data_IF_136440439764
#
_entry.id   IF_136440439764
#
_cell.length_a   1.000
_cell.length_b   1.000
_cell.length_c   1.000
_cell.angle_alpha   90.00
_cell.angle_beta   90.00
_cell.angle_gamma   90.00
#
_symmetry.space_group_name_H-M   'P 1'
#
loop_
_entity.id
_entity.type
_entity.pdbx_description
1 polymer ?
#
# COMPACT_ATOMS: atom_id res chain seq x y z
N UNK A 1 19.78 -18.48 22.47
CA UNK A 1 18.42 -19.18 22.10
C UNK A 1 17.52 -18.96 21.12
N UNK A 2 17.15 -17.44 20.46
CA UNK A 2 16.58 -16.97 19.96
C UNK A 2 16.73 -16.99 18.30
N UNK A 3 17.84 -17.23 17.80
CA UNK A 3 18.51 -17.89 16.83
C UNK A 3 18.18 -19.26 16.33
N UNK A 4 18.44 -20.08 17.37
CA UNK A 4 17.86 -21.66 17.18
C UNK A 4 16.10 -21.24 16.99
N UNK A 5 15.49 -20.67 17.85
CA UNK A 5 13.94 -20.63 17.87
C UNK A 5 13.78 -19.96 16.00
N UNK A 6 14.25 -19.02 15.76
CA UNK A 6 14.37 -18.43 14.42
C UNK A 6 14.77 -19.45 13.19
N UNK A 7 15.33 -20.11 13.69
CA UNK A 7 15.79 -21.08 12.40
C UNK A 7 14.86 -21.96 12.26
N UNK A 8 14.21 -22.62 13.27
CA UNK A 8 13.36 -23.96 13.88
C UNK A 8 12.14 -22.92 13.08
N UNK A 9 11.53 -21.87 13.69
CA UNK A 9 10.15 -21.11 12.93
C UNK A 9 10.30 -20.86 11.67
N UNK A 10 11.37 -20.42 10.96
CA UNK A 10 11.57 -20.07 9.16
C UNK A 10 11.80 -21.28 8.57
N UNK A 11 11.93 -22.78 8.99
CA UNK A 11 12.59 -23.89 8.72
C UNK A 11 10.76 -24.41 8.60
N UNK A 12 10.38 -24.39 10.16
CA UNK A 12 8.92 -25.16 10.08
C UNK A 12 8.17 -24.89 9.18
N UNK A 13 7.94 -23.29 8.63
CA UNK A 13 7.18 -22.64 7.95
C UNK A 13 7.48 -22.67 7.03
N UNK A 14 8.89 -23.00 6.35
CA UNK A 14 8.91 -23.20 5.00
C UNK A 14 8.58 -24.56 4.34
N UNK A 15 8.50 -25.77 5.77
CA UNK A 15 8.44 -26.84 5.60
C UNK A 15 6.94 -27.03 5.00
N UNK A 16 5.82 -26.36 6.17
CA UNK A 16 4.88 -25.74 5.92
C UNK A 16 4.09 -25.43 4.37
N UNK A 17 4.98 -24.54 4.25
CA UNK A 17 4.35 -24.01 2.92
C UNK A 17 4.92 -24.70 1.82
N UNK A 18 5.89 -25.34 1.75
CA UNK A 18 6.34 -26.78 0.65
C UNK A 18 5.13 -27.64 0.46
N UNK A 19 4.99 -28.04 1.93
CA UNK A 19 3.81 -29.13 1.93
C UNK A 19 2.44 -28.76 1.64
N UNK A 20 2.02 -27.65 1.82
CA UNK A 20 0.21 -26.97 1.31
C UNK A 20 0.71 -26.71 -0.42
N UNK A 21 1.38 -26.66 -0.82
CA UNK A 21 1.60 -26.47 -2.29
C UNK A 21 1.84 -27.78 -2.63
N UNK A 22 2.26 -29.06 -2.10
CA UNK A 22 2.53 -30.01 -2.60
C UNK A 22 1.67 -31.03 -2.66
N UNK A 23 0.77 -31.07 -1.76
CA UNK A 23 -0.03 -31.76 -1.13
C UNK A 23 -1.46 -31.44 -1.51
N UNK A 24 -2.39 -32.28 -1.90
CA UNK A 24 -3.71 -31.75 -2.03
C UNK A 24 -4.59 -31.83 -0.64
N UNK A 25 -5.92 -31.42 -0.43
CA UNK A 25 -6.51 -31.60 0.36
C UNK A 25 -6.64 -33.04 0.65
N UNK A 26 -6.52 -33.67 -0.50
CA UNK A 26 -6.84 -35.10 0.00
C UNK A 26 -5.44 -36.09 0.27
N UNK A 27 -4.65 -35.46 -0.04
CA UNK A 27 -2.96 -35.54 0.24
C UNK A 27 -2.54 -35.06 1.98
N UNK A 28 -3.18 -34.32 2.43
CA UNK A 28 -2.85 -33.74 3.93
C UNK A 28 -3.89 -34.57 4.78
N UNK A 29 -4.89 -35.01 4.13
CA UNK A 29 -5.42 -36.14 5.26
C UNK A 29 -4.95 -37.69 4.95
N UNK A 30 -4.87 -37.96 4.19
CA UNK A 30 -3.31 -39.34 3.49
C UNK A 30 -2.54 -39.30 4.60
N UNK A 31 -2.20 -38.10 4.63
CA UNK A 31 -0.69 -37.85 5.92
C UNK A 31 -1.20 -37.85 7.03
N UNK A 32 -2.49 -37.52 7.36
CA UNK A 32 -2.71 -37.45 9.10
C UNK A 32 -3.48 -38.79 8.87
N UNK A 33 -3.85 -39.53 8.38
CA UNK A 33 -4.09 -40.94 8.40
C UNK A 33 -2.94 -41.67 8.48
N UNK A 34 -1.71 -41.52 7.88
CA UNK A 34 -0.94 -42.10 7.93
C UNK A 34 -0.17 -41.72 9.71
N UNK A 35 -0.19 -40.81 9.42
CA UNK A 35 0.23 -40.86 11.00
C UNK A 35 -0.53 -41.27 12.19
N UNK A 36 -1.81 -41.19 12.03
CA UNK A 36 -2.62 -41.98 12.97
C UNK A 36 -2.00 -43.52 12.95
N UNK A 37 -2.49 -43.87 11.67
CA UNK A 37 -1.65 -45.67 11.76
C UNK A 37 -0.21 -45.90 12.46
N UNK A 38 0.47 -44.58 12.51
CA UNK A 38 1.89 -45.00 13.09
C UNK A 38 1.56 -45.36 14.18
N UNK A 39 0.82 -44.28 15.09
CA UNK A 39 0.73 -44.33 16.68
C UNK A 39 -0.14 -45.36 16.48
N UNK A 40 -1.17 -45.66 16.26
CA UNK A 40 -1.76 -47.44 16.17
C UNK A 40 -1.29 -48.85 16.32
N UNK A 41 -0.38 -48.74 14.93
CA UNK A 41 0.33 -49.74 14.65
C UNK A 41 1.44 -50.18 15.50
N UNK A 42 2.00 -49.02 16.61
CA UNK A 42 3.46 -49.68 17.89
C UNK A 42 2.69 -50.51 18.51
N UNK A 43 1.48 -51.11 18.70
CA UNK A 43 0.40 -52.28 18.84
C UNK A 43 0.97 -53.06 18.07
N UNK A 44 1.94 -54.31 18.38
CA UNK A 44 2.18 -55.30 17.50
C UNK A 44 1.14 -56.32 16.99
N UNK A 45 0.33 -56.10 18.53
CA UNK A 45 -0.95 -57.50 18.72
C UNK A 45 -2.51 -56.66 17.38
N UNK A 46 -2.24 -55.19 16.87
CA UNK A 46 -3.21 -55.10 16.22
C UNK A 46 -2.51 -54.78 14.50
N UNK A 47 -3.12 -56.32 14.17
CA UNK A 47 -2.28 -56.09 12.08
C UNK A 47 -3.03 -54.71 11.35
N UNK A 48 -4.21 -54.04 11.84
CA UNK A 48 -5.20 -53.58 11.16
C UNK A 48 -4.64 -52.57 10.65
N UNK A 49 -3.59 -51.63 12.01
CA UNK A 49 -3.27 -50.82 11.91
C UNK A 49 -1.88 -50.59 11.18
N UNK A 50 -1.05 -51.35 10.61
CA UNK A 50 -0.02 -51.97 9.99
C UNK A 50 -0.66 -52.02 8.62
N UNK A 51 -1.46 -52.80 8.06
CA UNK A 51 -2.15 -52.89 6.75
C UNK A 51 -2.76 -51.57 6.46
N UNK A 52 -3.18 -50.69 7.08
CA UNK A 52 -3.72 -49.35 6.43
C UNK A 52 -2.39 -47.99 6.44
N UNK A 53 -1.38 -48.13 7.08
CA UNK A 53 0.22 -47.71 7.19
C UNK A 53 0.56 -48.16 5.86
N UNK A 54 0.96 -49.49 5.33
CA UNK A 54 1.43 -49.73 4.38
C UNK A 54 0.72 -49.55 3.03
N UNK A 55 -0.87 -49.51 3.26
CA UNK A 55 -1.79 -49.45 1.96
C UNK A 55 -1.46 -47.50 1.80
N UNK A 56 -1.57 -46.76 3.01
CA UNK A 56 -1.75 -45.58 2.58
C UNK A 56 -0.23 -44.82 2.42
N UNK A 57 1.09 -45.47 2.80
CA UNK A 57 2.63 -45.50 2.63
C UNK A 57 2.83 -45.44 0.96
N UNK A 58 2.03 -46.58 1.01
CA UNK A 58 2.15 -47.22 -0.93
C UNK A 58 1.54 -45.86 -1.73
N UNK A 59 0.56 -45.76 -1.54
CA UNK A 59 -0.42 -44.67 -2.33
C UNK A 59 0.59 -43.67 -2.38
N UNK A 60 0.86 -42.83 -1.30
CA UNK A 60 1.47 -41.58 -1.16
C UNK A 60 2.63 -41.58 -1.72
N UNK A 61 3.54 -42.97 -1.80
CA UNK A 61 4.90 -43.27 -2.89
C UNK A 61 4.62 -43.07 -4.19
N UNK A 62 3.81 -43.61 -4.76
CA UNK A 62 3.34 -44.06 -6.09
C UNK A 62 2.59 -42.51 -6.38
N UNK A 63 2.46 -42.07 -5.77
CA UNK A 63 1.77 -40.63 -5.83
C UNK A 63 2.64 -39.61 -6.18
N UNK A 64 3.61 -39.40 -4.94
CA UNK A 64 5.09 -39.15 -5.46
C UNK A 64 5.91 -39.45 -6.59
N UNK A 65 5.89 -40.68 -6.75
CA UNK A 65 6.76 -41.11 -8.17
C UNK A 65 5.92 -40.26 -9.17
N UNK A 66 4.69 -40.60 -9.38
CA UNK A 66 3.99 -39.68 -10.10
C UNK A 66 4.13 -38.73 -10.90
N UNK A 67 4.27 -37.92 -9.56
CA UNK A 67 4.36 -36.21 -9.62
C UNK A 67 5.86 -36.58 -10.43
N UNK A 68 6.86 -36.76 -10.57
CA UNK A 68 8.55 -36.83 -10.91
C UNK A 68 7.99 -36.99 -12.99
N UNK A 69 7.28 -37.20 -13.25
CA UNK A 69 7.01 -37.70 -14.57
C UNK A 69 6.53 -36.54 -14.95
N UNK A 70 5.89 -35.93 -14.52
CA UNK A 70 5.77 -34.26 -15.18
C UNK A 70 6.62 -33.34 -15.92
N UNK A 71 6.70 -33.49 -16.93
CA UNK A 71 7.84 -32.54 -17.72
C UNK A 71 6.81 -31.96 -18.91
N UNK A 72 6.85 -30.60 -18.59
CA UNK A 72 6.67 -29.42 -19.19
C UNK A 72 7.55 -28.42 -19.53
N UNK A 73 7.23 -27.53 -20.67
CA UNK A 73 8.40 -26.10 -20.99
C UNK A 73 6.95 -25.37 -21.57
N UNK A 74 7.29 -24.22 -20.00
CA UNK A 74 5.96 -23.24 -20.16
C UNK A 74 6.89 -21.78 -19.89
N UNK A 75 6.01 -21.09 -20.94
CA UNK A 75 6.33 -19.75 -20.64
C UNK A 75 5.45 -18.98 -19.90
N UNK A 76 5.15 -17.92 -19.31
CA UNK A 76 4.75 -17.18 -18.75
C UNK A 76 4.56 -15.66 -19.23
N UNK A 77 3.71 -14.94 -19.12
CA UNK A 77 3.46 -13.60 -19.48
C UNK A 77 2.41 -12.68 -18.35
N UNK A 78 2.73 -11.82 -17.61
CA UNK A 78 2.05 -11.47 -16.66
C UNK A 78 1.37 -10.02 -16.91
N UNK A 79 0.23 -9.80 -17.46
CA UNK A 79 -0.15 -8.13 -17.66
C UNK A 79 -0.83 -7.70 -16.24
N UNK A 80 -0.06 -6.54 -15.41
CA UNK A 80 -0.96 -6.32 -14.99
C UNK A 80 -0.90 -4.51 -14.80
N UNK A 81 -2.45 -4.32 -14.56
CA UNK A 81 -2.68 -2.86 -14.13
C UNK A 81 -1.44 -1.51 -13.70
N UNK A 82 -1.73 -0.69 -13.88
CA UNK A 82 -0.68 0.77 -13.60
C UNK A 82 -0.70 0.37 -11.86
N UNK A 83 -1.69 0.39 -11.10
CA UNK A 83 -2.10 0.23 -10.16
C UNK A 83 -3.29 -0.59 -9.55
N UNK A 84 -3.19 -0.41 -8.10
CA UNK A 84 -3.90 -1.53 -7.31
C UNK A 84 -4.28 -0.96 -6.03
N UNK A 85 -5.64 -1.13 -5.60
CA UNK A 85 -5.82 -0.31 -4.04
C UNK A 85 -6.14 -1.38 -3.09
N UNK A 86 -5.96 -0.81 -2.07
CA UNK A 86 -5.22 -1.91 -0.69
C UNK A 86 -6.96 -2.35 0.06
N UNK A 87 -6.94 -3.56 -0.09
CA UNK A 87 -8.53 -4.40 0.74
C UNK A 87 -9.19 -4.27 -0.57
N UNK A 88 -9.26 -4.00 -1.80
CA UNK A 88 -9.93 -4.19 -3.24
C UNK A 88 -9.50 -4.87 -4.06
N UNK A 89 -10.52 -6.08 -4.16
CA UNK A 89 -10.14 -6.72 -4.72
C UNK A 89 -9.89 -6.33 -6.28
N UNK A 90 -9.25 -6.92 -6.99
CA UNK A 90 -8.93 -6.68 -8.58
C UNK A 90 -8.62 -7.84 -9.45
N UNK A 91 -8.81 -7.82 -10.61
CA UNK A 91 -8.31 -8.64 -11.78
C UNK A 91 -7.01 -8.65 -12.60
N UNK A 92 -6.26 -9.62 -12.98
CA UNK A 92 -5.19 -9.35 -14.22
C UNK A 92 -4.99 -10.13 -14.83
N UNK A 93 -4.30 -10.56 -15.70
CA UNK A 93 -4.28 -11.37 -16.79
C UNK A 93 -2.83 -11.73 -16.87
N UNK A 94 -3.02 -13.00 -17.22
CA UNK A 94 -1.84 -14.29 -17.03
C UNK A 94 -1.89 -14.83 -18.34
N UNK A 95 -1.02 -14.93 -19.40
CA UNK A 95 -0.77 -15.48 -20.56
C UNK A 95 -0.03 -16.57 -20.42
N UNK A 96 -0.38 -17.54 -20.37
CA UNK A 96 1.02 -18.96 -20.09
C UNK A 96 0.84 -19.75 -21.62
N UNK A 97 1.97 -19.94 -22.25
CA UNK A 97 2.75 -20.61 -23.68
C UNK A 97 3.23 -22.16 -23.31
N UNK A 98 2.15 -23.01 -23.88
CA UNK A 98 2.69 -24.53 -23.54
C UNK A 98 4.40 -24.79 -25.10
N UNK A 99 4.94 -24.83 -24.30
CA UNK A 99 5.83 -25.16 -25.61
C UNK A 99 6.30 -26.90 -25.66
N UNK A 100 5.18 -27.64 -25.22
CA UNK A 100 5.53 -28.99 -25.59
C UNK A 100 4.33 -29.48 -26.41
N UNK A 101 5.05 -30.54 -27.38
CA UNK A 101 4.17 -30.99 -28.01
C UNK A 101 2.79 -32.16 -28.20
N UNK A 102 2.81 -31.94 -26.76
CA UNK A 102 1.20 -32.31 -25.58
C UNK A 102 0.95 -31.30 -25.16
N UNK A 103 -0.97 -31.95 -25.41
CA UNK A 103 -2.11 -30.88 -24.69
C UNK A 103 -1.81 -31.38 -22.99
N UNK A 104 -1.56 -30.42 -22.70
CA UNK A 104 -1.89 -30.51 -20.77
C UNK A 104 -3.31 -29.93 -20.55
N UNK A 105 -3.50 -30.90 -19.28
CA UNK A 105 -4.65 -30.41 -19.29
C UNK A 105 -4.83 -31.14 -17.41
N UNK A 106 -5.46 -30.20 -16.68
CA UNK A 106 -5.73 -30.29 -15.19
C UNK A 106 -4.87 -29.32 -14.40
N UNK A 107 -4.31 -28.64 -15.14
CA UNK A 107 -3.12 -27.46 -14.55
C UNK A 107 -4.05 -26.17 -13.60
N UNK A 108 -3.63 -25.92 -12.74
CA UNK A 108 -3.59 -25.15 -11.73
C UNK A 108 -2.69 -24.00 -11.39
N UNK A 109 -2.71 -22.64 -12.01
CA UNK A 109 -2.18 -21.63 -12.04
C UNK A 109 -2.18 -21.23 -10.43
N UNK A 110 -0.92 -20.92 -9.93
CA UNK A 110 -0.39 -20.25 -8.68
C UNK A 110 0.38 -18.93 -8.77
N UNK A 111 0.21 -17.89 -8.91
CA UNK A 111 0.83 -16.95 -8.51
C UNK A 111 1.67 -16.22 -7.36
N UNK A 112 3.08 -16.27 -7.36
CA UNK A 112 4.05 -16.34 -6.31
C UNK A 112 4.39 -14.96 -5.72
N UNK A 113 3.98 -14.83 -4.82
CA UNK A 113 4.58 -12.79 -4.16
C UNK A 113 6.06 -13.22 -3.46
N UNK A 114 6.84 -12.13 -3.56
CA UNK A 114 8.15 -12.20 -2.36
C UNK A 114 7.48 -13.19 -1.07
N UNK A 115 8.10 -14.07 -0.87
CA UNK A 115 8.52 -14.52 0.62
C UNK A 115 7.86 -13.73 1.85
N UNK A 116 7.09 -13.33 2.53
CA UNK A 116 6.87 -12.87 4.08
C UNK A 116 7.42 -13.33 5.19
N UNK A 117 8.31 -14.45 4.71
CA UNK A 117 9.13 -14.42 6.41
C UNK A 117 10.22 -13.36 6.82
N UNK A 118 10.08 -13.19 8.19
CA UNK A 118 10.84 -12.15 8.78
C UNK A 118 12.50 -12.29 8.66
N UNK A 119 13.15 -11.07 8.72
CA UNK A 119 14.71 -11.56 8.85
C UNK A 119 14.87 -11.64 10.27
N UNK A 120 16.20 -12.23 10.84
CA UNK A 120 16.40 -12.40 11.74
C UNK A 120 16.86 -11.17 12.98
N UNK A 121 16.99 -10.07 12.02
CA UNK A 121 16.88 -8.92 12.95
C UNK A 121 15.62 -8.28 13.28
N UNK A 122 14.70 -8.09 11.98
CA UNK A 122 13.29 -8.13 12.34
C UNK A 122 12.33 -8.69 13.45
N UNK A 123 12.74 -10.27 13.20
CA UNK A 123 12.47 -11.23 14.13
C UNK A 123 13.06 -10.24 16.12
N UNK A 124 14.21 -10.22 16.17
CA UNK A 124 14.67 -9.80 17.44
C UNK A 124 14.42 -8.46 17.72
N UNK A 125 14.11 -7.46 16.81
CA UNK A 125 13.74 -6.33 17.19
C UNK A 125 12.34 -5.48 16.94
N UNK A 126 11.64 -6.30 16.29
CA UNK A 126 10.01 -6.03 16.74
C UNK A 126 9.29 -6.92 17.75
N UNK A 127 8.47 -5.68 17.86
CA UNK A 127 7.66 -5.71 19.42
C UNK A 127 6.14 -5.88 18.57
N UNK A 128 5.52 -7.30 18.60
CA UNK A 128 4.10 -6.95 18.76
C UNK A 128 3.49 -5.92 19.46
N UNK A 129 1.89 -5.81 18.91
CA UNK A 129 1.26 -5.01 19.65
C UNK A 129 0.48 -5.72 20.99
N UNK A 130 0.92 -5.44 22.10
CA UNK A 130 0.06 -5.92 23.19
C UNK A 130 1.22 -7.03 23.73
N UNK A 131 2.27 -7.28 23.50
CA UNK A 131 3.11 -8.38 23.82
C UNK A 131 3.52 -8.54 25.15
N UNK A 132 3.01 -7.31 25.63
CA UNK A 132 3.46 -6.91 27.25
C UNK A 132 2.24 -7.54 27.92
N UNK A 133 1.27 -7.76 27.49
CA UNK A 133 -0.51 -8.61 28.56
C UNK A 133 0.00 -10.19 27.72
N UNK A 134 0.81 -10.84 27.01
CA UNK A 134 1.52 -11.91 26.83
C UNK A 134 2.02 -12.69 28.14
N UNK A 135 1.78 -14.17 28.27
CA UNK A 135 2.13 -14.68 29.16
C UNK A 135 4.39 -14.79 29.27
N UNK A 136 4.62 -15.12 30.52
CA UNK A 136 6.00 -15.17 30.36
C UNK A 136 6.80 -16.48 29.10
N UNK A 137 5.92 -17.42 28.85
CA UNK A 137 6.39 -18.62 27.65
C UNK A 137 6.13 -17.71 26.34
N UNK A 138 4.82 -17.12 26.02
CA UNK A 138 4.93 -17.01 24.69
C UNK A 138 5.48 -15.52 24.36
N UNK A 139 6.00 -14.74 25.41
CA UNK A 139 7.16 -13.81 25.16
C UNK A 139 8.62 -14.24 24.44
N UNK A 140 8.80 -15.23 25.52
CA UNK A 140 10.47 -16.01 25.63
C UNK A 140 10.57 -16.75 24.51
N UNK A 141 9.26 -17.70 24.28
CA UNK A 141 9.19 -18.11 22.52
C UNK A 141 9.53 -17.47 21.10
N UNK A 142 8.20 -16.26 21.49
CA UNK A 142 8.18 -15.32 20.30
C UNK A 142 7.23 -16.12 18.93
N UNK A 143 7.03 -16.96 18.98
CA UNK A 143 5.79 -17.59 17.93
C UNK A 143 4.56 -16.68 17.62
N UNK A 144 3.90 -15.68 18.64
CA UNK A 144 3.04 -14.61 18.18
C UNK A 144 3.40 -13.68 17.51
N UNK A 145 4.58 -13.05 17.71
CA UNK A 145 5.46 -11.82 17.38
C UNK A 145 5.86 -12.91 16.03
N UNK A 146 6.21 -13.86 15.48
CA UNK A 146 6.78 -14.43 14.10
C UNK A 146 5.64 -14.39 13.36
N UNK A 147 4.50 -15.05 13.96
CA UNK A 147 2.86 -14.88 13.05
C UNK A 147 2.61 -13.92 12.71
N UNK A 148 2.66 -12.43 13.39
CA UNK A 148 2.40 -11.50 13.60
C UNK A 148 3.28 -10.63 12.56
N UNK A 149 4.89 -10.74 12.00
CA UNK A 149 5.52 -10.26 11.50
C UNK A 149 5.29 -11.05 9.97
N UNK A 150 4.83 -12.00 10.29
CA UNK A 150 4.57 -13.36 8.98
C UNK A 150 3.24 -12.44 7.97
N UNK A 151 2.07 -11.84 8.95
CA UNK A 151 1.21 -11.51 8.61
C UNK A 151 1.09 -10.01 8.36
N UNK A 152 2.03 -9.22 9.21
CA UNK A 152 2.61 -7.86 8.59
C UNK A 152 3.49 -7.96 7.06
N UNK A 153 3.75 -9.11 6.23
CA UNK A 153 4.29 -8.85 5.24
C UNK A 153 3.81 -9.65 3.89
N UNK A 154 2.19 -10.15 4.64
CA UNK A 154 1.50 -10.44 3.63
C UNK A 154 0.69 -9.86 2.79
N UNK A 155 1.32 -9.41 1.52
CA UNK A 155 0.80 -8.27 0.75
C UNK A 155 -0.43 -8.49 0.17
N UNK A 156 -0.51 -9.85 -0.60
CA UNK A 156 -1.96 -9.96 -0.85
C UNK A 156 -2.38 -11.56 -0.82
N UNK A 157 -3.70 -11.57 -1.22
CA UNK A 157 -4.22 -12.90 -1.73
C UNK A 157 -4.58 -13.74 -3.04
N UNK A 158 -3.97 -14.08 -3.08
CA UNK A 158 -4.69 -14.54 -4.51
C UNK A 158 -5.15 -15.93 -4.71
N UNK A 159 -6.11 -16.24 -4.94
CA UNK A 159 -6.52 -17.77 -4.83
C UNK A 159 -6.13 -18.61 -6.10
N UNK A 160 -5.48 -19.93 -5.80
CA UNK A 160 -5.59 -20.62 -6.81
C UNK A 160 -6.46 -20.65 -8.34
N UNK A 161 -5.86 -20.81 -9.18
CA UNK A 161 -6.76 -20.66 -10.48
C UNK A 161 -6.68 -21.79 -11.82
N UNK A 162 -7.49 -22.69 -11.67
CA UNK A 162 -7.91 -23.38 -12.56
C UNK A 162 -7.53 -23.31 -14.09
N UNK A 163 -6.71 -23.85 -15.06
CA UNK A 163 -6.58 -23.47 -16.15
C UNK A 163 -7.37 -24.21 -16.86
N UNK A 164 -7.89 -23.83 -18.37
CA UNK A 164 -8.03 -24.66 -19.19
C UNK A 164 -6.99 -25.50 -20.18
N UNK A 165 -7.12 -26.85 -20.44
CA UNK A 165 -6.80 -27.36 -21.23
C UNK A 165 -5.98 -26.52 -21.91
N UNK A 166 -4.43 -26.65 -22.53
CA UNK A 166 -3.48 -25.81 -22.83
C UNK A 166 -3.39 -26.72 -24.61
N UNK A 167 -3.65 -26.62 -25.33
CA UNK A 167 -3.05 -26.90 -26.37
C UNK A 167 -1.64 -27.32 -27.30
N UNK A 168 -1.23 -28.24 -27.38
CA UNK A 168 -0.04 -28.10 -28.32
C UNK A 168 0.63 -27.35 -28.78
N UNK A 169 1.72 -26.34 -28.02
CA UNK A 169 2.34 -25.09 -28.69
C UNK A 169 1.26 -24.13 -28.84
N UNK A 170 0.21 -24.18 -27.69
CA UNK A 170 -0.44 -23.15 -27.76
C UNK A 170 -0.60 -22.11 -26.26
N UNK A 171 -0.70 -21.23 -26.76
CA UNK A 171 -0.99 -20.22 -25.59
C UNK A 171 -2.37 -19.58 -25.22
N UNK A 172 -2.92 -19.93 -23.84
CA UNK A 172 -3.82 -19.81 -23.28
C UNK A 172 -3.68 -18.55 -22.44
N UNK A 173 -4.70 -17.36 -22.31
CA UNK A 173 -4.66 -16.37 -21.08
C UNK A 173 -5.88 -16.76 -20.30
N UNK A 174 -5.89 -16.05 -19.37
CA UNK A 174 -6.63 -16.35 -18.14
C UNK A 174 -6.23 -15.24 -17.09
N UNK A 175 -8.03 -15.09 -16.38
CA UNK A 175 -7.84 -13.93 -15.79
C UNK A 175 -7.43 -14.41 -13.97
N UNK A 176 -7.09 -14.01 -13.59
CA UNK A 176 -6.46 -13.96 -11.93
C UNK A 176 -7.01 -12.42 -11.00
N UNK A 177 -7.81 -13.59 -10.19
CA UNK A 177 -8.12 -12.28 -8.85
C UNK A 177 -7.27 -12.19 -7.97
N UNK A 178 -6.89 -11.15 -7.30
CA UNK A 178 -5.90 -10.60 -6.28
C UNK A 178 -6.36 -9.46 -5.56
N UNK A 179 -6.76 -9.89 -4.46
CA UNK A 179 -7.26 -8.57 -3.05
C UNK A 179 -5.72 -8.53 -2.32
N UNK A 180 -4.86 -7.18 -2.70
CA UNK A 180 -3.72 -6.58 -2.43
C UNK A 180 -4.31 -6.14 -0.61
N UNK A 181 -3.52 -6.61 0.37
CA UNK A 181 -4.30 -6.07 1.99
C UNK A 181 -3.18 -4.91 2.37
N UNK A 182 -2.17 -4.54 1.29
CA UNK A 182 -1.32 -3.49 2.13
C UNK A 182 -0.79 -2.15 0.85
N UNK A 183 -0.64 -1.12 1.16
CA UNK A 183 -0.40 0.12 0.03
C UNK A 183 1.24 -0.65 0.10
N UNK A 184 1.53 0.21 -0.88
CA UNK A 184 3.01 0.04 -1.42
C UNK A 184 3.51 -0.93 -2.08
N UNK A 185 4.73 -1.65 -2.57
CA UNK A 185 5.25 -2.34 -3.87
C UNK A 185 4.79 -3.74 -3.16
N UNK A 186 3.92 -4.28 -3.86
CA UNK A 186 3.74 -6.04 -4.05
C UNK A 186 4.23 -6.03 -5.22
N UNK A 187 5.48 -6.95 -4.61
CA UNK A 187 6.71 -7.87 -5.28
C UNK A 187 5.92 -9.35 -5.38
N UNK A 188 5.68 -9.46 -7.00
CA UNK A 188 5.95 -10.84 -7.55
C UNK A 188 7.30 -11.43 -7.60
N UNK A 189 7.20 -13.00 -7.61
CA UNK A 189 8.36 -13.62 -7.99
C UNK A 189 8.40 -14.56 -8.97
N UNK A 190 7.25 -15.02 -9.45
CA UNK A 190 6.66 -15.87 -10.58
C UNK A 190 5.44 -16.47 -10.04
N UNK A 191 5.25 -17.28 -11.07
CA UNK A 191 4.44 -18.65 -11.43
C UNK A 191 4.51 -19.80 -11.60
N UNK A 192 3.81 -20.47 -10.74
CA UNK A 192 3.81 -22.21 -10.71
C UNK A 192 2.78 -22.69 -11.05
N UNK A 193 2.77 -23.79 -11.84
CA UNK A 193 1.95 -24.21 -12.49
C UNK A 193 1.87 -25.74 -11.67
N UNK A 194 0.72 -26.04 -11.16
CA UNK A 194 0.71 -27.31 -10.20
C UNK A 194 -0.52 -28.16 -10.90
N UNK A 195 -0.02 -29.20 -11.32
CA UNK A 195 -0.94 -30.72 -11.30
C UNK A 195 -0.99 -31.85 -10.64
N UNK A 196 -2.15 -32.09 -10.24
CA UNK A 196 -2.34 -33.04 -9.33
C UNK A 196 -1.84 -34.50 -10.01
N UNK A 197 -1.59 -35.46 -9.44
CA UNK A 197 -0.95 -36.83 -9.52
C UNK A 197 -2.60 -37.58 -10.27
N UNK A 198 -2.38 -38.55 -10.85
CA UNK A 198 -3.36 -38.95 -10.53
C UNK A 198 -4.64 -39.51 -9.57
N UNK A 199 -3.79 -40.09 -8.61
CA UNK A 199 -4.48 -40.14 -7.20
C UNK A 199 -5.02 -39.24 -6.40
N UNK A 200 -5.05 -38.04 -6.97
CA UNK A 200 -5.25 -36.60 -6.45
C UNK A 200 -4.21 -36.30 -5.03
N UNK A 201 -3.55 -37.09 -4.75
CA UNK A 201 -2.44 -36.40 -2.95
C UNK A 201 -2.04 -35.76 -3.20
N UNK A 202 -0.88 -35.37 -4.49
CA UNK A 202 0.30 -34.86 -4.50
C UNK A 202 0.40 -34.39 -6.15
N UNK A 203 0.77 -32.89 -5.96
CA UNK A 203 0.97 -32.13 -7.09
C UNK A 203 2.29 -31.51 -7.74
N UNK A 204 2.50 -32.42 -8.57
CA UNK A 204 3.76 -32.05 -9.57
C UNK A 204 4.01 -30.36 -9.52
N UNK A 205 5.13 -29.79 -9.30
CA UNK A 205 5.37 -28.12 -9.29
C UNK A 205 5.96 -27.74 -10.65
N UNK A 206 5.80 -27.18 -11.51
CA UNK A 206 6.53 -26.57 -12.53
C UNK A 206 6.59 -24.95 -12.40
N UNK A 207 7.46 -24.31 -11.69
CA UNK A 207 7.93 -22.88 -11.43
C UNK A 207 8.57 -22.20 -12.34
N UNK A 208 8.41 -20.97 -12.63
CA UNK A 208 8.86 -20.53 -14.01
C UNK A 208 8.80 -18.60 -13.21
N UNK A 209 10.12 -18.21 -13.21
CA UNK A 209 10.40 -17.04 -12.72
C UNK A 209 9.81 -15.94 -13.71
N UNK A 210 9.36 -15.21 -12.73
CA UNK A 210 8.34 -13.65 -13.54
C UNK A 210 8.54 -12.43 -12.76
N UNK A 211 9.69 -11.68 -12.34
CA UNK A 211 9.86 -10.90 -11.25
C UNK A 211 8.86 -9.44 -11.79
N UNK A 212 8.20 -9.28 -11.35
CA UNK A 212 7.27 -8.30 -11.40
C UNK A 212 6.90 -7.09 -9.95
N UNK A 213 6.53 -6.02 -10.38
CA UNK A 213 6.32 -4.86 -9.20
C UNK A 213 4.62 -4.16 -9.07
N UNK A 214 3.86 -4.41 -8.62
CA UNK A 214 2.46 -3.41 -8.72
C UNK A 214 2.51 -3.00 -7.55
N UNK A 215 2.21 -1.11 -8.22
CA UNK A 215 1.98 -0.06 -6.97
C UNK A 215 0.52 -0.17 -6.71
N UNK A 216 0.69 -0.61 -5.10
CA UNK A 216 -1.19 -0.45 -4.30
C UNK A 216 -0.92 0.79 -3.46
N UNK A 217 -2.02 1.40 -4.02
CA UNK A 217 -2.36 2.41 -3.70
C UNK A 217 -3.10 2.76 -2.38
N UNK A 218 -3.28 3.51 -0.97
CA UNK A 218 -4.03 3.92 -0.12
C UNK A 218 -5.32 3.07 -0.31
N UNK A 219 -6.16 2.55 0.38
CA UNK A 219 -7.76 2.48 0.69
C UNK A 219 -8.18 3.87 0.84
N UNK A 220 -9.26 3.90 0.00
CA UNK A 220 -10.11 5.32 0.19
C UNK A 220 -11.29 5.33 0.35
N UNK A 221 -11.39 6.39 1.03
CA UNK A 221 -12.97 6.72 2.08
C UNK A 221 -13.49 7.30 1.22
N UNK A 222 -15.23 6.93 0.88
CA UNK A 222 -15.87 8.36 -0.09
C UNK A 222 -16.42 9.06 1.40
N UNK A 223 -15.71 10.31 0.87
CA UNK A 223 -16.55 11.83 1.62
C UNK A 223 -16.83 12.71 0.63
N UNK A 224 -17.14 13.63 1.07
CA UNK A 224 -17.96 14.64 0.83
C UNK A 224 -16.45 16.09 0.53
N UNK A 225 -16.52 16.63 -0.33
CA UNK A 225 -15.75 18.01 -0.62
C UNK A 225 -15.24 18.46 0.93
N UNK A 226 -14.26 18.35 1.03
CA UNK A 226 -14.02 19.40 2.39
C UNK A 226 -13.59 20.45 1.14
N UNK A 227 -14.43 21.89 1.93
CA UNK A 227 -14.23 22.98 1.46
C UNK A 227 -13.68 24.04 2.88
N UNK A 228 -12.68 24.25 2.59
CA UNK A 228 -11.99 25.10 3.47
C UNK A 228 -11.97 26.62 3.47
N UNK A 229 -12.85 27.51 4.48
CA UNK A 229 -12.69 28.68 4.06
C UNK A 229 -11.22 29.35 4.46
N UNK A 230 -10.44 29.15 3.14
CA UNK A 230 -9.74 30.01 3.03
C UNK A 230 -9.32 31.09 1.59
N UNK A 231 -8.86 32.59 2.48
CA UNK A 231 -8.97 34.15 2.19
C UNK A 231 -7.48 33.52 1.21
N UNK A 232 -8.17 33.84 -0.28
CA UNK A 232 -6.80 34.06 -1.38
C UNK A 232 -5.82 34.77 -1.27
N UNK A 233 -5.07 33.89 -0.88
CA UNK A 233 -3.49 34.92 -1.03
C UNK A 233 -2.69 34.99 -1.92
N UNK A 234 -2.34 36.48 -2.13
CA UNK A 234 -1.92 37.16 -3.50
C UNK A 234 -0.24 36.16 -3.01
N UNK A 235 -0.19 35.89 -4.02
CA UNK A 235 1.60 35.14 -4.21
C UNK A 235 2.15 36.28 -5.81
N UNK A 236 2.89 37.23 -5.66
CA UNK A 236 3.42 38.07 -6.65
C UNK A 236 4.85 36.91 -7.26
N UNK A 237 4.42 36.57 -8.58
CA UNK A 237 5.60 35.79 -9.41
C UNK A 237 5.64 34.25 -8.95
N UNK A 238 3.82 33.68 -8.66
CA UNK A 238 3.49 32.48 -8.46
C UNK A 238 3.80 31.23 -9.42
N UNK A 239 4.36 32.23 -10.91
CA UNK A 239 4.62 31.51 -11.90
C UNK A 239 6.30 31.09 -11.88
N UNK A 240 7.29 30.93 -11.36
CA UNK A 240 8.36 31.10 -11.01
C UNK A 240 8.99 29.76 -10.46
N UNK A 241 8.18 28.59 -9.75
CA UNK A 241 8.40 27.90 -8.53
C UNK A 241 7.30 26.47 -9.07
N UNK A 242 7.04 27.04 -10.22
CA UNK A 242 5.64 25.63 -10.84
C UNK A 242 6.15 25.33 -12.34
N UNK A 243 7.84 24.51 -12.52
CA UNK A 243 8.46 25.15 -14.20
C UNK A 243 7.86 23.57 -14.77
N UNK A 244 6.87 23.46 -14.44
CA UNK A 244 5.62 22.09 -15.21
C UNK A 244 4.71 22.40 -15.56
N UNK A 245 4.27 23.27 -15.10
CA UNK A 245 3.06 23.75 -15.53
C UNK A 245 2.49 25.23 -16.70
N UNK A 246 2.64 25.23 -17.64
CA UNK A 246 2.48 25.76 -18.98
C UNK A 246 1.90 27.62 -18.70
N UNK A 247 2.97 28.66 -19.02
CA UNK A 247 2.62 29.87 -18.66
C UNK A 247 0.84 30.32 -19.57
N UNK A 248 0.19 30.17 -18.71
CA UNK A 248 -1.05 30.71 -18.85
C UNK A 248 -1.07 32.21 -18.40
N UNK A 249 -0.39 33.11 -19.17
CA UNK A 249 -0.56 34.74 -19.08
C UNK A 249 -1.80 35.14 -19.49
N UNK A 250 -2.85 34.75 -18.90
CA UNK A 250 -4.04 34.98 -19.70
C UNK A 250 -4.16 36.57 -19.85
N UNK A 251 -4.11 36.54 -21.44
CA UNK A 251 -4.04 38.16 -21.60
C UNK A 251 -5.74 38.90 -22.00
N UNK A 252 -5.39 39.86 -20.99
CA UNK A 252 -7.15 40.61 -20.62
C UNK A 252 -6.76 41.91 -21.70
N UNK A 253 -6.22 42.79 -21.66
CA UNK A 253 -6.28 43.99 -22.01
C UNK A 253 -5.18 44.93 -22.82
N UNK A 254 -5.32 45.39 -23.19
CA UNK A 254 -4.08 46.58 -23.11
C UNK A 254 -3.86 47.91 -23.03
N UNK A 255 -3.50 48.15 -22.02
CA UNK A 255 -3.29 49.95 -21.04
C UNK A 255 -2.31 50.57 -21.47
N UNK A 256 -2.61 51.94 -21.53
CA UNK A 256 -1.45 52.68 -21.52
C UNK A 256 -0.62 52.69 -20.40
N UNK A 257 0.84 52.52 -20.73
CA UNK A 257 2.07 52.55 -20.04
C UNK A 257 2.27 53.48 -18.87
N UNK A 258 2.48 53.19 -17.65
CA UNK A 258 2.75 54.06 -16.43
C UNK A 258 3.92 54.03 -15.93
N UNK A 259 4.97 54.77 -15.32
CA UNK A 259 5.86 54.90 -14.50
C UNK A 259 5.83 53.98 -13.47
N UNK A 260 6.79 52.93 -13.73
CA UNK A 260 6.95 52.25 -12.74
C UNK A 260 6.65 50.76 -13.67
N UNK A 261 5.84 50.42 -14.70
CA UNK A 261 5.82 49.19 -15.84
C UNK A 261 6.83 48.82 -15.92
N UNK A 262 6.80 47.28 -16.24
CA UNK A 262 8.29 46.32 -16.30
C UNK A 262 8.27 46.93 -18.13
N UNK A 263 9.32 47.13 -18.82
CA UNK A 263 9.40 47.19 -20.68
C UNK A 263 9.39 45.73 -20.95
N UNK A 264 9.40 44.64 -20.41
CA UNK A 264 9.22 43.45 -21.02
C UNK A 264 7.73 43.28 -21.06
N UNK A 265 7.00 43.96 -20.54
CA UNK A 265 5.09 43.87 -20.78
C UNK A 265 4.85 44.84 -22.00
N UNK A 266 6.06 45.53 -22.52
CA UNK A 266 5.26 46.39 -23.60
C UNK A 266 4.75 45.94 -25.00
N UNK A 267 3.67 46.25 -25.07
CA UNK A 267 3.14 45.18 -26.55
C UNK A 267 3.66 46.27 -27.35
N UNK A 268 5.06 45.84 -27.99
CA UNK A 268 6.01 46.73 -29.39
C UNK A 268 4.94 47.41 -30.61
N UNK A 269 3.59 46.12 -30.67
CA UNK A 269 3.37 45.87 -32.13
C UNK A 269 2.30 47.01 -32.19
N UNK A 270 1.09 47.13 -30.85
CA UNK A 270 0.58 48.25 -30.43
C UNK A 270 1.32 49.89 -30.20
N UNK A 271 2.54 49.95 -29.96
CA UNK A 271 3.52 51.10 -29.79
C UNK A 271 3.60 51.62 -31.18
N UNK A 272 3.82 50.72 -32.22
CA UNK A 272 4.37 50.98 -33.35
C UNK A 272 3.25 51.75 -34.07
N UNK A 273 1.87 51.31 -33.85
CA UNK A 273 0.70 51.69 -34.52
C UNK A 273 -0.04 52.96 -33.75
N UNK A 274 -0.08 53.02 -32.50
CA UNK A 274 -0.74 53.97 -31.52
C UNK A 274 0.30 55.23 -31.41
N UNK A 275 1.05 54.81 -31.81
CA UNK A 275 2.87 56.24 -31.29
C UNK A 275 2.89 56.46 -30.12
N UNK A 276 2.32 55.69 -29.17
CA UNK A 276 2.41 55.62 -27.24
C UNK A 276 2.69 54.39 -27.03
N UNK A 277 3.36 54.13 -26.07
CA UNK A 277 3.73 52.88 -25.23
C UNK A 277 2.33 52.36 -24.76
N UNK A 278 2.20 51.22 -24.80
CA UNK A 278 1.09 50.46 -24.31
C UNK A 278 1.55 48.82 -23.68
N UNK A 279 0.74 48.65 -22.60
CA UNK A 279 1.71 47.52 -22.10
C UNK A 279 0.37 46.60 -21.42
N UNK A 280 1.00 45.29 -21.96
CA UNK A 280 0.01 43.98 -21.80
C UNK A 280 -0.45 44.17 -20.19
N UNK A 281 -1.88 43.93 -19.89
CA UNK A 281 -2.34 43.76 -18.88
C UNK A 281 -3.00 41.94 -18.77
N UNK A 282 -2.11 41.36 -17.44
CA UNK A 282 -2.81 40.18 -17.23
C UNK A 282 -3.36 39.86 -16.17
N UNK A 283 -4.39 38.89 -16.32
CA UNK A 283 -5.08 38.56 -15.32
C UNK A 283 -4.11 37.85 -13.51
N UNK A 284 -4.25 38.40 -13.21
CA UNK A 284 -3.05 37.75 -11.77
C UNK A 284 -3.70 36.47 -11.21
N UNK A 285 -3.59 35.47 -11.73
CA UNK A 285 -4.67 34.02 -11.28
C UNK A 285 -4.01 33.83 -9.78
N UNK A 286 -5.13 33.82 -9.21
CA UNK A 286 -4.94 34.13 -7.39
C UNK A 286 -5.69 32.51 -7.48
N UNK A 287 -4.51 31.92 -7.29
CA UNK A 287 -4.38 29.77 -6.62
C UNK A 287 -4.74 30.02 -5.25
N UNK A 288 -5.30 29.62 -4.95
CA UNK A 288 -6.09 28.48 -3.61
C UNK A 288 -4.76 27.58 -3.19
N UNK A 289 -3.98 27.85 -2.02
CA UNK A 289 -3.30 26.31 -1.73
C UNK A 289 -3.55 26.00 -0.63
N UNK A 290 -3.96 24.87 -0.49
CA UNK A 290 -3.59 23.98 0.62
C UNK A 290 -2.68 23.08 1.33
N UNK A 291 -2.35 23.36 2.46
CA UNK A 291 -1.72 22.11 3.04
C UNK A 291 -2.36 20.77 3.68
N UNK A 292 -1.58 19.59 2.80
CA UNK A 292 -2.22 18.45 4.11
C UNK A 292 -1.04 18.10 4.59
N UNK A 293 -1.17 17.92 5.86
CA UNK A 293 -0.29 17.87 6.89
C UNK A 293 -0.37 16.09 6.94
N UNK A 294 0.21 15.72 7.52
CA UNK A 294 0.34 13.83 7.67
C UNK A 294 1.40 13.77 8.64
N UNK A 295 0.86 13.73 9.81
CA UNK A 295 1.75 12.53 11.04
C UNK A 295 2.24 11.46 10.67
N UNK A 296 3.21 11.38 10.55
CA UNK A 296 3.96 9.89 10.21
C UNK A 296 5.09 9.52 11.62
N UNK A 297 4.42 10.00 12.74
CA UNK A 297 5.51 9.69 14.35
C UNK A 297 4.50 8.77 14.30
N UNK A 298 5.41 7.38 14.34
CA UNK A 298 4.47 6.20 15.49
C UNK A 298 6.03 5.26 15.69
N UNK A 299 6.32 4.78 16.59
CA UNK A 299 7.28 3.82 16.71
C UNK A 299 6.72 1.91 16.54
N UNK A 300 6.00 1.63 15.89
CA UNK A 300 5.37 0.93 15.74
C UNK A 300 5.12 0.41 13.52
N UNK A 301 6.02 -0.63 12.99
CA UNK A 301 5.33 -0.89 12.03
C UNK A 301 4.55 -1.37 11.95
N UNK A 302 3.30 -1.32 10.46
CA UNK A 302 2.55 -1.98 10.68
C UNK A 302 1.28 -1.38 11.36
N UNK A 303 1.44 -0.23 12.31
CA UNK A 303 0.61 0.44 12.79
C UNK A 303 -1.22 0.36 12.17
N UNK A 304 -1.87 -0.10 12.48
CA UNK A 304 -3.32 0.40 11.86
C UNK A 304 -3.73 1.89 12.27
N UNK A 305 -3.69 2.50 12.77
CA UNK A 305 -3.59 3.72 13.14
C UNK A 305 -3.23 4.38 11.94
N UNK A 306 -1.55 4.42 11.91
CA UNK A 306 -1.27 5.20 10.88
C UNK A 306 -1.29 4.55 9.17
N UNK A 307 -1.92 3.61 9.42
CA UNK A 307 -2.58 3.16 7.58
C UNK A 307 -3.50 3.75 7.48
N UNK A 308 -4.40 3.82 8.54
CA UNK A 308 -5.89 4.34 8.30
C UNK A 308 -5.85 6.22 8.13
N UNK A 309 -4.58 6.34 9.14
CA UNK A 309 -4.45 7.94 8.60
C UNK A 309 -3.75 8.58 7.34
N UNK A 310 -2.65 7.26 6.72
CA UNK A 310 -2.71 7.70 5.53
C UNK A 310 -3.56 7.10 4.47
N UNK A 311 -4.41 5.91 4.74
CA UNK A 311 -5.76 5.81 4.02
C UNK A 311 -6.77 7.51 3.98
N UNK A 312 -6.91 8.33 5.07
CA UNK A 312 -7.76 9.25 5.54
C UNK A 312 -6.76 10.42 4.47
N UNK A 313 -5.56 10.77 4.53
CA UNK A 313 -5.13 11.85 4.09
C UNK A 313 -5.34 11.65 2.09
N UNK A 314 -5.17 10.49 1.88
CA UNK A 314 -4.92 9.73 0.44
C UNK A 314 -6.51 10.23 0.22
N UNK A 315 -8.14 10.22 0.65
CA UNK A 315 -9.49 10.31 0.58
C UNK A 315 -9.53 11.71 0.59
N UNK A 316 -8.97 12.53 1.22
CA UNK A 316 -8.74 13.83 1.61
C UNK A 316 -7.71 14.63 0.33
N UNK A 317 -7.23 14.47 -0.33
CA UNK A 317 -5.96 14.26 -1.67
C UNK A 317 -6.91 14.82 -2.62
N UNK A 318 -7.67 13.44 -2.61
CA UNK A 318 -8.70 13.08 -4.02
C UNK A 318 -9.94 14.18 -3.68
N UNK A 319 -10.45 14.68 -2.50
CA UNK A 319 -11.89 15.24 -2.11
C UNK A 319 -11.37 16.56 -2.75
N UNK A 320 -10.31 17.11 -2.05
CA UNK A 320 -9.67 18.64 -2.19
C UNK A 320 -8.80 19.05 -3.83
N UNK A 321 -8.97 18.07 -5.01
CA UNK A 321 -9.12 18.40 -6.04
C UNK A 321 -9.99 18.89 -6.81
N UNK A 322 -10.19 20.76 -6.57
CA UNK A 322 -10.77 21.21 -7.53
C UNK A 322 -9.75 21.76 -8.65
N UNK A 323 -10.39 21.89 -9.95
CA UNK A 323 -9.46 22.61 -10.82
C UNK A 323 -8.76 23.61 -10.74
N UNK A 324 -9.05 24.44 -9.26
CA UNK A 324 -8.38 25.69 -9.12
C UNK A 324 -7.43 25.81 -7.76
N UNK A 325 -7.48 24.80 -7.18
CA UNK A 325 -6.30 24.42 -6.24
C UNK A 325 -5.10 24.30 -6.32
N UNK A 326 -4.33 24.04 -5.20
CA UNK A 326 -2.93 23.65 -5.34
C UNK A 326 -2.74 22.95 -4.25
N UNK A 327 -2.21 21.98 -4.01
CA UNK A 327 -2.60 21.13 -2.70
C UNK A 327 -0.64 20.25 -2.63
N UNK A 328 -0.33 20.95 -1.26
CA UNK A 328 1.23 20.93 -0.65
C UNK A 328 0.44 19.75 0.51
N UNK A 329 1.07 18.40 -0.02
CA UNK A 329 1.48 17.17 0.93
C UNK A 329 2.82 17.04 1.68
N UNK A 330 2.55 17.50 3.03
CA UNK A 330 3.50 18.03 4.04
C UNK A 330 3.89 16.92 5.07
N UNK A 331 4.70 16.08 5.22
CA UNK A 331 4.93 14.47 5.89
C UNK A 331 6.79 14.65 6.17
N UNK A 332 6.91 13.99 7.34
CA UNK A 332 8.78 13.74 7.49
C UNK A 332 8.74 11.63 7.72
N UNK A 333 9.88 11.52 6.54
CA UNK A 333 10.41 10.76 6.41
C UNK A 333 11.89 10.64 6.86
N UNK A 334 12.88 10.02 6.06
CA UNK A 334 13.76 10.32 6.71
C UNK A 334 14.43 11.80 6.49
N UNK A 335 14.01 12.21 5.23
CA UNK A 335 13.63 14.02 5.20
C UNK A 335 12.57 14.44 5.64
N UNK A 336 12.18 16.04 5.72
CA UNK A 336 11.06 16.66 5.74
C UNK A 336 10.73 16.30 4.15
N UNK A 337 9.93 16.16 3.74
CA UNK A 337 8.86 16.09 2.48
C UNK A 337 8.13 16.91 2.20
N UNK A 338 7.62 17.62 1.09
CA UNK A 338 6.28 19.09 0.53
C UNK A 338 6.63 18.69 -0.72
N UNK A 339 5.71 17.41 -1.31
CA UNK A 339 5.53 17.42 -2.62
C UNK A 339 4.01 18.58 -2.85
N UNK A 340 4.08 19.20 -3.72
CA UNK A 340 3.12 20.00 -4.51
C UNK A 340 2.28 19.54 -5.65
N UNK A 341 1.54 19.23 -5.80
CA UNK A 341 0.30 18.46 -6.75
C UNK A 341 -0.55 19.79 -7.14
N UNK A 342 -0.07 19.91 -8.61
CA UNK A 342 -0.58 20.93 -9.21
C UNK A 342 -2.42 20.27 -10.10
N UNK A 343 -2.69 20.87 -10.60
CA UNK A 343 -3.96 21.06 -11.17
C UNK A 343 -4.21 19.86 -12.28
N UNK A 344 -5.11 18.69 -11.96
CA UNK A 344 -5.28 17.87 -13.16
C UNK A 344 -5.47 16.53 -12.73
N UNK A 345 -5.79 15.15 -13.02
CA UNK A 345 -5.79 13.86 -12.70
C UNK A 345 -4.14 13.06 -12.52
N UNK A 346 -3.15 13.70 -13.32
CA UNK A 346 -2.13 13.33 -13.11
C UNK A 346 -1.52 13.46 -11.78
N UNK A 347 -1.67 14.29 -11.29
CA UNK A 347 -1.16 15.08 -10.16
C UNK A 347 -1.74 14.39 -9.19
N UNK A 348 -2.66 14.17 -9.20
CA UNK A 348 -3.49 13.36 -7.63
C UNK A 348 -2.74 11.61 -7.54
N UNK A 349 -2.89 10.84 -9.02
CA UNK A 349 -2.27 9.74 -9.13
C UNK A 349 -0.42 9.68 -8.25
N UNK A 350 0.22 11.22 -8.72
CA UNK A 350 1.25 11.13 -8.08
C UNK A 350 1.73 11.18 -6.67
N UNK A 351 0.58 12.40 -6.52
CA UNK A 351 0.09 11.98 -4.83
C UNK A 351 -0.09 11.10 -4.06
N UNK A 352 -1.21 10.13 -5.02
CA UNK A 352 -1.51 8.47 -4.20
C UNK A 352 -0.13 7.71 -4.24
N UNK A 353 0.71 7.84 -5.53
CA UNK A 353 2.20 7.35 -4.98
C UNK A 353 2.94 7.57 -4.20
N UNK A 354 2.87 8.73 -4.27
CA UNK A 354 3.43 8.99 -2.95
C UNK A 354 3.13 8.34 -1.91
N UNK A 355 1.74 8.64 -1.12
CA UNK A 355 1.21 8.10 -0.07
C UNK A 355 0.87 6.88 -0.07
N UNK A 356 1.56 6.13 -1.29
CA UNK A 356 1.93 4.57 -1.02
C UNK A 356 3.25 4.26 -0.66
N UNK A 357 3.88 4.86 -1.04
CA UNK A 357 5.37 4.98 -0.04
C UNK A 357 5.51 5.38 1.10
N UNK A 358 4.60 5.98 1.63
CA UNK A 358 5.09 6.64 3.42
C UNK A 358 5.20 5.97 4.50
N UNK A 359 6.31 5.76 4.82
CA UNK A 359 6.40 4.56 6.18
C UNK A 359 6.57 5.68 7.22
N UNK A 360 6.43 4.99 8.41
CA UNK A 360 6.57 5.83 9.92
C UNK A 360 7.63 6.33 10.19
N UNK A 361 8.01 8.07 10.49
CA UNK A 361 9.27 8.25 10.76
C UNK A 361 9.02 7.78 12.52
N UNK A 362 10.61 7.62 13.20
CA UNK A 362 11.38 7.19 14.08
C UNK A 362 11.98 7.99 14.64
N UNK A 363 12.74 8.20 13.81
CA UNK A 363 14.48 8.89 14.08
C UNK A 363 14.37 10.46 14.66
N UNK A 364 13.24 11.57 14.16
CA UNK A 364 13.30 12.42 14.29
C UNK A 364 11.75 13.11 15.16
N UNK A 365 11.90 14.06 15.71
CA UNK A 365 10.96 14.55 16.67
C UNK A 365 10.17 15.17 15.86
N UNK A 366 8.59 15.38 16.10
CA UNK A 366 7.72 15.94 15.77
C UNK A 366 8.24 17.54 15.60
N UNK A 367 8.87 18.32 16.02
CA UNK A 367 9.37 19.57 15.68
C UNK A 367 9.65 19.36 14.01
N UNK A 368 9.97 18.62 13.40
CA UNK A 368 10.75 18.84 12.59
C UNK A 368 9.50 18.81 11.33
N UNK A 369 8.16 18.26 11.67
CA UNK A 369 7.27 18.10 10.50
C UNK A 369 6.52 19.59 10.94
N UNK A 370 6.99 20.42 12.16
CA UNK A 370 5.93 21.90 12.71
C UNK A 370 7.22 22.92 11.87
N UNK A 371 8.39 23.33 11.94
CA UNK A 371 8.97 23.53 11.79
C UNK A 371 8.68 23.81 9.80
N UNK A 372 8.84 22.04 8.80
CA UNK A 372 8.56 22.30 7.76
C UNK A 372 7.23 22.73 7.12
N UNK A 373 6.36 22.97 8.44
CA UNK A 373 5.17 23.61 7.71
C UNK A 373 5.10 25.18 8.05
N UNK A 374 5.63 25.77 9.34
CA UNK A 374 5.47 26.89 9.47
C UNK A 374 6.81 28.10 8.64
N UNK A 375 7.81 27.34 7.93
CA UNK A 375 8.13 27.83 6.95
C UNK A 375 7.55 28.20 5.41
N UNK A 376 6.36 27.47 5.63
CA UNK A 376 5.60 27.97 4.30
C UNK A 376 4.25 28.70 4.68
N UNK A 377 4.36 29.06 5.72
CA UNK A 377 2.23 29.53 5.92
C UNK A 377 1.93 30.36 5.19
N UNK A 378 3.00 31.15 4.62
CA UNK A 378 2.92 32.63 4.61
C UNK A 378 1.85 32.36 2.98
N UNK A 379 2.58 31.20 1.92
CA UNK A 379 2.13 30.72 1.03
C UNK A 379 0.59 29.86 1.41
N UNK A 380 0.07 29.62 2.21
CA UNK A 380 -1.26 28.78 2.42
C UNK A 380 -2.42 29.49 2.90
N UNK A 381 -3.17 29.00 1.93
CA UNK A 381 -4.73 29.85 2.11
C UNK A 381 -5.20 28.94 3.23
N UNK A 382 -5.09 27.63 3.62
CA UNK A 382 -5.85 26.56 4.49
C UNK A 382 -5.04 25.27 4.64
N UNK A 383 -5.14 24.80 5.73
CA UNK A 383 -4.82 23.62 6.50
C UNK A 383 -5.33 22.35 6.63
N UNK A 384 -5.22 21.32 6.42
CA UNK A 384 -6.09 19.80 7.02
C UNK A 384 -4.31 19.38 7.40
N UNK A 385 -4.92 19.08 9.01
CA UNK A 385 -3.74 18.61 9.75
C UNK A 385 -4.67 16.69 10.09
N UNK A 386 -3.43 15.64 9.70
CA UNK A 386 -4.19 14.23 9.97
C UNK A 386 -3.11 13.67 11.20
N UNK A 387 -3.44 14.00 12.37
CA UNK A 387 -2.63 13.71 13.71
C UNK A 387 -3.07 12.03 13.79
N UNK A 388 -2.01 11.75 14.55
CA UNK A 388 -2.12 10.48 15.25
C UNK A 388 -2.01 10.34 16.97
N UNK A 389 -2.45 11.55 17.25
CA UNK A 389 -2.32 11.64 18.75
C UNK A 389 -2.59 13.37 19.10
N UNK A 390 -2.79 13.88 20.50
CA UNK A 390 -2.69 15.07 20.56
C UNK A 390 -2.19 15.18 22.21
N UNK A 391 -1.15 15.24 21.54
CA UNK A 391 0.24 15.86 22.95
C UNK A 391 0.52 17.15 22.64
N UNK A 392 1.48 17.51 23.29
CA UNK A 392 1.77 19.09 23.52
C UNK A 392 2.49 19.73 22.06
N UNK A 393 3.62 18.86 21.77
CA UNK A 393 3.67 19.03 20.19
C UNK A 393 3.07 19.30 19.23
N UNK A 394 2.26 18.52 19.10
CA UNK A 394 0.87 18.16 18.07
C UNK A 394 -0.43 19.50 18.16
N UNK A 395 -0.46 20.18 19.70
CA UNK A 395 -1.29 21.03 19.83
C UNK A 395 -0.65 22.19 19.66
N UNK A 396 0.66 22.64 19.51
CA UNK A 396 1.81 23.71 19.70
C UNK A 396 1.67 24.01 18.36
N UNK A 397 1.68 22.68 17.11
CA UNK A 397 1.35 23.14 15.82
C UNK A 397 0.18 23.92 15.47
N UNK A 398 -0.78 23.09 15.94
CA UNK A 398 -2.22 23.86 15.38
C UNK A 398 -2.40 24.78 16.27
N UNK A 399 -1.98 25.69 17.38
CA UNK A 399 -2.38 26.70 17.78
C UNK A 399 -1.35 27.91 17.25
N UNK A 400 0.01 27.05 16.95
CA UNK A 400 1.17 28.68 15.75
C UNK A 400 -0.17 28.97 14.47
N UNK A 401 -0.65 27.42 13.72
CA UNK A 401 -1.00 27.58 12.41
C UNK A 401 -2.04 28.82 12.05
N UNK A 402 -3.44 28.57 13.69
CA UNK A 402 -4.31 29.30 14.19
C UNK A 402 -4.17 31.19 14.63
N UNK A 403 -2.92 30.88 15.50
CA UNK A 403 -2.10 32.34 15.64
C UNK A 403 -1.50 33.07 14.46
N UNK A 404 -1.42 32.44 13.31
CA UNK A 404 -1.00 32.87 12.07
C UNK A 404 -2.16 33.38 11.02
N UNK A 405 -3.54 33.04 12.02
CA UNK A 405 -4.74 33.19 10.74
C UNK A 405 -5.07 32.33 9.75
N UNK A 406 -4.20 31.17 9.51
CA UNK A 406 -4.47 29.96 9.10
C UNK A 406 -5.59 28.70 9.20
N UNK A 407 -6.61 29.16 8.46
CA UNK A 407 -7.82 27.78 8.62
C UNK A 407 -7.09 26.71 8.87
N UNK A 408 -7.56 26.33 9.61
CA UNK A 408 -6.85 24.71 9.86
C UNK A 408 -8.11 23.85 10.37
N UNK A 409 -7.90 22.93 9.98
CA UNK A 409 -8.87 21.20 10.31
C UNK A 409 -8.17 20.43 10.18
N UNK A 410 -8.67 20.07 11.95
CA UNK A 410 -7.82 18.98 12.03
C UNK A 410 -8.56 17.89 12.54
N UNK A 411 -8.07 16.57 12.20
CA UNK A 411 -8.53 15.51 12.19
C UNK A 411 -7.37 14.16 13.04
N UNK A 412 -8.13 13.95 13.84
CA UNK A 412 -6.90 12.98 14.78
C UNK A 412 -7.42 11.39 14.84
N UNK A 413 -6.87 10.89 13.73
CA UNK A 413 -6.97 9.31 13.80
C UNK A 413 -6.66 8.19 15.19
N UNK A 414 -7.51 7.25 15.76
CA UNK A 414 -7.12 6.62 16.39
C UNK A 414 -7.98 5.59 17.23
N UNK A 415 -7.45 4.35 17.84
CA UNK A 415 -8.41 3.77 18.70
C UNK A 415 -9.44 4.39 19.26
N UNK A 416 -10.04 3.78 19.37
CA UNK A 416 -11.17 3.98 20.63
C UNK A 416 -11.21 4.66 21.76
N UNK A 417 -10.36 3.70 22.70
CA UNK A 417 -9.86 3.85 23.69
C UNK A 417 -8.74 4.66 24.24
N UNK A 418 -8.63 5.30 23.13
CA UNK A 418 -7.08 6.24 22.98
C UNK A 418 -8.29 7.63 22.65
N UNK A 419 -8.77 7.87 22.16
CA UNK A 419 -9.84 9.04 21.65
C UNK A 419 -10.43 9.28 23.21
N UNK A 420 -11.19 8.25 23.39
CA UNK A 420 -11.82 8.71 24.61
C UNK A 420 -11.17 9.15 26.12
N UNK A 421 -9.77 8.97 26.37
CA UNK A 421 -8.94 9.64 27.21
C UNK A 421 -8.66 10.77 26.86
N UNK A 422 -8.80 11.28 25.61
CA UNK A 422 -8.24 12.51 24.84
C UNK A 422 -9.15 13.80 25.22
N UNK A 423 -8.57 14.75 26.04
CA UNK A 423 -9.28 16.09 25.80
C UNK A 423 -9.60 16.97 24.38
N UNK A 424 -10.14 16.55 23.75
CA UNK A 424 -10.56 17.43 22.29
C UNK A 424 -10.83 18.63 22.14
N UNK A 425 -10.77 19.43 21.63
CA UNK A 425 -11.47 20.82 21.34
C UNK A 425 -12.60 20.43 20.92
N UNK A 426 -13.46 21.52 20.41
CA UNK A 426 -14.71 21.27 19.63
C UNK A 426 -14.39 21.23 18.11
N UNK A 427 -13.82 22.22 18.05
CA UNK A 427 -12.75 22.04 16.53
C UNK A 427 -12.34 20.52 15.81
N UNK A 428 -11.72 19.83 17.03
CA UNK A 428 -11.15 18.68 16.37
C UNK A 428 -11.70 17.41 15.74
N UNK A 429 -12.11 16.83 14.95
CA UNK A 429 -12.82 15.65 14.55
C UNK A 429 -11.87 14.74 14.85
N UNK A 430 -12.90 13.70 15.37
CA UNK A 430 -12.34 12.53 15.87
C UNK A 430 -12.85 11.01 14.85
N UNK A 431 -12.02 10.79 14.22
CA UNK A 431 -11.74 9.42 13.64
C UNK A 431 -11.37 7.93 13.85
N UNK A 432 -12.09 7.30 14.45
CA UNK A 432 -12.19 5.80 14.94
C UNK A 432 -11.79 5.05 13.79
N UNK A 433 -10.12 4.31 14.07
CA UNK A 433 -10.27 2.95 13.36
C UNK A 433 -10.97 1.86 13.40
N UNK A 434 -11.45 1.61 12.16
CA UNK A 434 -12.99 0.35 11.61
C UNK A 434 -14.09 1.30 11.45
N UNK A 435 -14.04 2.37 12.04
CA UNK A 435 -15.20 3.54 11.32
C UNK A 435 -15.12 5.05 10.71
N UNK A 436 -13.63 4.65 9.91
CA UNK A 436 -13.43 6.11 9.80
C UNK A 436 -14.15 6.33 8.31
N UNK A 437 -14.85 5.50 7.63
CA UNK A 437 -15.95 6.16 6.82
C UNK A 437 -17.36 6.76 7.40
N UNK A 438 -17.68 6.21 8.54
CA UNK A 438 -18.60 7.33 9.43
C UNK A 438 -17.75 8.60 9.90
N UNK A 439 -16.98 8.62 10.55
CA UNK A 439 -16.25 10.09 10.92
C UNK A 439 -16.12 10.91 9.79
N UNK A 440 -16.10 10.29 8.55
CA UNK A 440 -15.50 11.60 7.60
C UNK A 440 -16.82 11.98 6.72
N UNK A 441 -18.09 11.34 6.95
CA UNK A 441 -19.18 11.08 6.31
C UNK A 441 -20.03 12.75 7.38
N UNK A 442 -19.48 12.99 8.33
CA UNK A 442 -19.51 14.16 9.67
C UNK A 442 -18.64 15.24 9.50
N UNK A 443 -18.05 14.96 8.75
CA UNK A 443 -17.01 16.80 7.85
C UNK A 443 -17.61 17.84 7.02
#
# INVERSE_FOLDING_TARGET
>A
MKRLLYRWFSSFSAFQYRLDRRCTRAGSLALGILGAAVVIGLDTNRTVGYQVFTLVLALVILSAASSLVFRGRFAARRILPRFASAGVPMTYRVAIANHTRRRQAGLVLLDELTDPRPSFEEFVTAREPGEERRNWFDRQVGYPRWAWLVSQKRGAVIPPRPLPPLDAVGETEVTVEITPLRRGHLRFRGVTLARPDPLGLVQALKSIALPQSLLVLPKRYPMAEIRIAGTRKYQPGGVALASTVGDSEEFVSLRDYRAGDPMRRIHWKSFARVGRPVVKEYLDEFFVRHALVLDTFTSQVGDPVFEEAVSVAASIAISMQTQESLLDLMFVGPEAYCFTAGRGVAHTEQLLEVLACVGPCRDKPFRALHHAVLDRHDALSGCVCVLLGWDDARQELVRHLEALGTPTRVLIVGRRETLDRLALPGHVHRLEVGRIAEGLACL
#
